data_IF_417718088363
#
_entry.id   IF_417718088363
#
_cell.length_a   1.000
_cell.length_b   1.000
_cell.length_c   1.000
_cell.angle_alpha   90.00
_cell.angle_beta   90.00
_cell.angle_gamma   90.00
#
_symmetry.space_group_name_H-M   'P 1'
#
loop_
_entity.id
_entity.type
_entity.pdbx_description
1 polymer ?
#
# COMPACT_ATOMS: atom_id res chain seq x y z
N UNK A 1 -51.49 -0.83 70.59
CA UNK A 1 -49.91 -0.13 70.01
C UNK A 1 -49.98 0.00 68.48
N UNK A 2 -50.62 1.37 68.52
CA UNK A 2 -50.24 2.97 68.36
C UNK A 2 -48.91 1.95 66.94
N UNK A 3 -48.86 2.74 65.34
CA UNK A 3 -49.35 4.11 65.46
C UNK A 3 -49.23 4.22 63.47
N UNK A 4 -50.43 5.44 63.12
CA UNK A 4 -50.07 6.24 62.00
C UNK A 4 -49.47 5.86 60.71
N UNK A 5 -50.13 6.70 59.98
CA UNK A 5 -50.52 7.77 59.19
C UNK A 5 -51.45 7.25 57.55
N UNK A 6 -52.74 7.70 56.98
CA UNK A 6 -52.85 9.13 57.49
C UNK A 6 -53.20 9.57 55.94
N UNK A 7 -54.23 9.84 54.83
CA UNK A 7 -54.99 10.41 54.14
C UNK A 7 -53.82 10.98 52.47
N UNK A 8 -54.24 10.98 51.96
CA UNK A 8 -55.90 11.96 51.14
C UNK A 8 -55.81 11.90 49.56
N UNK A 9 -56.96 11.73 48.77
CA UNK A 9 -57.27 12.30 47.62
C UNK A 9 -56.77 12.31 46.33
N UNK A 10 -57.58 11.75 45.38
CA UNK A 10 -57.38 11.88 43.81
C UNK A 10 -58.54 12.72 43.24
N UNK A 11 -58.43 13.80 41.98
CA UNK A 11 -59.25 14.54 41.68
C UNK A 11 -58.86 14.88 40.55
N UNK A 12 -59.03 13.73 38.89
CA UNK A 12 -59.54 14.37 37.68
C UNK A 12 -59.03 15.57 37.03
N UNK A 13 -59.63 15.97 35.87
CA UNK A 13 -60.41 15.10 34.74
C UNK A 13 -60.17 14.82 33.87
N UNK A 14 -61.07 14.05 32.90
CA UNK A 14 -61.13 14.04 31.46
C UNK A 14 -60.68 15.13 30.43
N UNK A 15 -60.07 14.89 29.05
CA UNK A 15 -60.47 15.26 28.01
C UNK A 15 -60.08 14.81 26.57
N UNK A 16 -61.10 14.15 25.53
CA UNK A 16 -61.03 14.00 24.37
C UNK A 16 -60.54 14.72 23.69
N UNK A 17 -59.45 14.88 22.83
CA UNK A 17 -59.20 15.38 21.65
C UNK A 17 -58.64 14.74 20.69
N UNK A 18 -58.73 14.18 19.52
CA UNK A 18 -57.41 13.71 18.59
C UNK A 18 -57.91 15.30 17.51
N UNK A 19 -56.50 14.93 16.87
CA UNK A 19 -56.91 14.44 15.41
C UNK A 19 -55.46 13.85 14.40
N UNK A 20 -55.88 13.00 13.33
CA UNK A 20 -54.87 12.43 12.85
C UNK A 20 -54.11 13.51 11.74
N UNK A 21 -53.02 13.56 11.66
CA UNK A 21 -52.10 13.54 10.98
C UNK A 21 -51.00 13.06 10.55
N UNK A 22 -50.99 11.90 9.12
CA UNK A 22 -49.71 11.16 8.96
C UNK A 22 -49.18 12.20 8.16
N UNK A 23 -47.48 12.00 8.85
CA UNK A 23 -46.18 12.72 8.30
C UNK A 23 -45.31 11.69 7.53
N UNK A 24 -45.26 11.66 6.22
CA UNK A 24 -44.70 10.28 6.21
C UNK A 24 -42.95 10.30 7.09
N UNK A 25 -42.65 9.20 7.55
CA UNK A 25 -41.01 9.37 7.95
C UNK A 25 -39.87 9.87 6.23
N UNK A 26 -39.52 10.58 6.08
CA UNK A 26 -38.68 10.37 5.47
C UNK A 26 -37.07 9.31 6.12
N UNK A 27 -37.21 8.00 5.69
CA UNK A 27 -36.33 7.51 6.24
C UNK A 27 -34.96 7.83 5.20
N UNK A 28 -34.53 8.42 6.26
CA UNK A 28 -32.95 8.85 5.83
C UNK A 28 -32.17 7.36 5.75
N UNK A 29 -32.33 6.36 5.17
CA UNK A 29 -31.01 5.17 5.32
C UNK A 29 -29.74 5.55 4.76
N UNK A 30 -29.11 6.15 5.63
CA UNK A 30 -27.65 6.29 5.50
C UNK A 30 -27.16 4.95 5.64
N UNK A 31 -26.93 4.39 4.56
CA UNK A 31 -26.44 2.83 4.08
C UNK A 31 -24.76 3.42 4.51
N UNK A 32 -24.21 2.53 5.44
CA UNK A 32 -22.95 2.29 5.99
C UNK A 32 -21.84 2.47 5.37
N UNK A 33 -20.46 3.04 5.64
CA UNK A 33 -19.71 3.76 4.92
C UNK A 33 -18.78 2.48 4.36
N UNK A 34 -19.04 1.07 5.15
CA UNK A 34 -18.20 -0.18 4.91
C UNK A 34 -18.78 -0.70 3.27
N UNK A 35 -19.58 -0.05 2.47
CA UNK A 35 -19.63 -0.59 1.11
C UNK A 35 -18.27 -0.28 0.42
N UNK A 36 -17.78 0.84 0.45
CA UNK A 36 -16.84 1.51 -0.43
C UNK A 36 -15.20 0.92 -0.55
N UNK A 37 -15.01 0.17 0.75
CA UNK A 37 -13.82 -0.45 0.62
C UNK A 37 -13.56 -1.72 -0.41
N UNK A 38 -14.90 -2.46 -1.15
CA UNK A 38 -14.88 -3.52 -1.60
C UNK A 38 -15.15 -3.01 -3.05
N UNK A 39 -14.87 -2.19 -3.32
CA UNK A 39 -15.09 -1.61 -5.17
C UNK A 39 -13.61 -0.55 -5.57
N UNK A 40 -12.65 -0.86 -4.84
CA UNK A 40 -11.03 -0.38 -4.88
C UNK A 40 -10.28 -1.73 -5.71
N UNK A 41 -9.98 -1.45 -6.87
CA UNK A 41 -9.16 -2.51 -7.53
C UNK A 41 -7.72 -2.59 -6.67
N UNK A 42 -6.93 -3.69 -6.20
CA UNK A 42 -5.66 -3.99 -5.46
C UNK A 42 -4.68 -3.32 -6.71
N UNK A 43 -4.47 -3.09 -7.26
CA UNK A 43 -4.17 -1.94 -8.15
C UNK A 43 -3.41 -0.69 -8.05
N UNK A 44 -5.03 -0.23 -7.51
CA UNK A 44 -4.86 1.60 -7.18
C UNK A 44 -4.49 1.09 -5.79
N UNK A 45 -5.17 0.51 -4.79
CA UNK A 45 -4.62 0.24 -3.45
C UNK A 45 -3.16 0.33 -3.50
N UNK A 46 -2.70 -0.19 -4.52
CA UNK A 46 -0.96 -0.41 -3.67
C UNK A 46 -0.53 0.89 -4.51
N UNK A 47 -1.26 1.50 -5.20
CA UNK A 47 -1.19 3.04 -5.71
C UNK A 47 -0.96 4.00 -4.78
N UNK A 48 -2.35 3.92 -4.20
CA UNK A 48 -2.69 4.83 -2.92
C UNK A 48 -1.57 4.84 -1.66
N UNK A 49 -1.24 3.88 -1.45
CA UNK A 49 0.03 3.80 -0.73
C UNK A 49 1.44 4.34 -1.08
N UNK A 50 1.80 4.56 -2.09
CA UNK A 50 2.60 5.22 -2.99
C UNK A 50 2.25 6.94 -2.94
N UNK A 51 1.23 7.40 -3.74
CA UNK A 51 0.37 8.53 -3.15
C UNK A 51 0.60 8.92 -1.74
N UNK A 52 0.51 8.35 -0.78
CA UNK A 52 0.32 8.57 0.61
C UNK A 52 2.04 8.98 0.77
N UNK A 53 2.98 8.10 0.44
CA UNK A 53 4.34 8.52 0.71
C UNK A 53 4.76 9.82 0.68
N UNK A 54 4.31 10.06 -1.07
CA UNK A 54 4.48 11.31 -1.71
C UNK A 54 3.88 12.56 -0.52
N UNK A 55 3.06 12.55 -0.22
CA UNK A 55 1.87 13.24 0.70
C UNK A 55 2.34 13.24 2.06
N UNK A 56 2.53 12.50 2.53
CA UNK A 56 3.49 12.53 3.83
C UNK A 56 4.49 13.24 4.14
N UNK A 57 5.27 12.75 3.10
CA UNK A 57 6.50 13.84 2.84
C UNK A 57 6.44 15.52 2.26
N UNK A 58 5.33 15.69 1.93
CA UNK A 58 5.08 16.94 1.10
C UNK A 58 4.27 17.78 2.60
N UNK A 59 3.67 17.36 3.09
CA UNK A 59 2.96 17.71 4.51
C UNK A 59 4.23 17.67 5.56
N UNK A 60 4.73 16.74 6.30
CA UNK A 60 5.87 17.46 6.66
C UNK A 60 7.03 18.66 6.41
N UNK A 61 6.95 18.90 4.84
CA UNK A 61 7.81 19.91 4.21
C UNK A 61 6.62 21.81 4.23
N UNK A 62 5.25 21.50 4.88
CA UNK A 62 4.55 22.44 4.59
C UNK A 62 3.47 22.84 4.24
N UNK A 63 3.83 21.90 3.13
CA UNK A 63 2.87 22.27 1.26
C UNK A 63 1.33 21.81 2.34
N UNK A 64 0.58 22.92 1.77
CA UNK A 64 -0.67 22.87 1.70
C UNK A 64 -1.52 22.18 0.75
N UNK A 65 -1.41 22.65 -0.76
CA UNK A 65 -2.11 22.18 -1.84
C UNK A 65 -0.71 21.52 -2.65
N UNK A 66 -1.98 20.94 -3.65
CA UNK A 66 -0.58 20.34 -4.41
C UNK A 66 -1.50 19.80 -5.89
N UNK A 67 -0.81 20.14 -6.77
CA UNK A 67 -1.93 19.34 -8.30
C UNK A 67 -2.01 18.11 -8.69
N UNK A 68 -2.62 17.63 -9.64
CA UNK A 68 -2.49 16.54 -9.96
C UNK A 68 -1.26 16.00 -10.98
N UNK A 69 -1.19 16.93 -11.39
CA UNK A 69 0.09 16.70 -12.40
C UNK A 69 1.39 16.15 -11.52
N UNK A 70 1.57 17.34 -10.65
CA UNK A 70 3.04 17.31 -9.52
C UNK A 70 3.00 15.75 -8.94
N UNK A 71 1.22 15.80 -8.17
CA UNK A 71 1.32 14.50 -7.46
C UNK A 71 1.47 13.35 -8.57
N UNK A 72 1.65 13.22 -9.49
CA UNK A 72 1.48 12.06 -10.32
C UNK A 72 2.93 12.01 -10.94
N UNK A 73 3.87 12.89 -10.77
CA UNK A 73 5.26 12.86 -11.24
C UNK A 73 5.91 12.74 -10.40
N UNK A 74 5.55 13.01 -8.82
CA UNK A 74 6.34 12.83 -8.30
C UNK A 74 6.04 11.08 -7.55
N UNK A 75 4.92 10.35 -7.71
CA UNK A 75 4.68 9.18 -7.59
C UNK A 75 4.78 8.39 -8.94
N UNK A 76 4.85 8.70 -9.93
CA UNK A 76 5.32 7.59 -11.14
C UNK A 76 4.27 7.54 -11.66
N UNK A 77 3.49 7.64 -11.78
CA UNK A 77 1.97 7.33 -12.20
C UNK A 77 1.72 8.67 -13.47
N UNK A 78 0.94 7.73 -14.26
CA UNK A 78 -0.09 9.25 -15.39
C UNK A 78 -1.00 9.78 -14.66
N UNK A 79 -0.98 10.60 -14.92
CA UNK A 79 -2.19 12.00 -14.23
C UNK A 79 -3.81 11.77 -14.04
N UNK A 80 -3.91 11.07 -15.70
CA UNK A 80 -4.79 10.00 -15.71
C UNK A 80 -5.41 8.93 -14.93
N UNK A 81 -4.64 8.33 -14.77
CA UNK A 81 -4.56 7.26 -13.73
C UNK A 81 -4.74 7.52 -12.46
N UNK A 82 -3.89 8.59 -12.15
CA UNK A 82 -4.19 9.30 -10.90
C UNK A 82 -5.42 9.99 -10.41
N UNK A 83 -5.80 10.83 -11.41
CA UNK A 83 -7.27 11.00 -11.26
C UNK A 83 -8.22 10.39 -11.03
N UNK A 84 -8.45 9.00 -11.70
CA UNK A 84 -9.37 7.69 -11.53
C UNK A 84 -9.38 7.36 -10.73
N UNK A 85 -7.70 6.77 -10.24
CA UNK A 85 -7.61 6.18 -8.30
C UNK A 85 -7.95 6.67 -7.41
N UNK A 86 -7.76 8.23 -7.52
CA UNK A 86 -8.47 9.54 -6.27
C UNK A 86 -10.03 9.98 -6.82
N UNK A 87 -10.64 9.15 -7.58
CA UNK A 87 -12.23 9.46 -7.71
C UNK A 87 -12.48 8.34 -7.06
N UNK A 88 -12.04 7.33 -6.16
CA UNK A 88 -12.68 6.37 -5.46
C UNK A 88 -12.70 6.48 -3.99
N UNK A 89 -11.78 7.65 -3.73
CA UNK A 89 -11.67 8.54 -2.69
C UNK A 89 -13.12 9.36 -2.18
N UNK A 90 -13.50 9.87 -3.35
CA UNK A 90 -14.63 11.37 -3.72
C UNK A 90 -13.92 12.25 -4.40
N UNK A 91 -15.08 13.14 -4.34
CA UNK A 91 -14.77 14.29 -5.32
C UNK A 91 -14.07 15.46 -4.15
N UNK A 92 -12.86 14.97 -4.19
CA UNK A 92 -11.64 16.02 -3.74
C UNK A 92 -10.61 16.74 -4.82
N UNK A 93 -10.36 18.07 -4.33
CA UNK A 93 -9.90 18.83 -5.38
C UNK A 93 -10.78 19.54 -6.05
N UNK A 94 -10.24 20.82 -6.07
CA UNK A 94 -10.69 22.09 -6.77
C UNK A 94 -10.28 22.07 -7.98
N UNK A 95 -10.68 22.49 -9.51
CA UNK A 95 -10.17 22.71 -10.30
C UNK A 95 -9.15 24.24 -10.26
N UNK A 96 -8.29 23.89 -10.88
CA UNK A 96 -7.29 25.26 -10.95
C UNK A 96 -6.99 24.90 -9.61
N UNK A 97 -6.96 24.61 -8.46
CA UNK A 97 -6.33 24.78 -6.98
C UNK A 97 -5.47 23.62 -6.73
N UNK A 98 -6.31 22.86 -7.21
CA UNK A 98 -5.37 20.91 -6.71
C UNK A 98 -6.20 20.78 -5.66
N UNK A 99 -5.65 19.78 -4.80
CA UNK A 99 -5.91 18.75 -3.69
C UNK A 99 -4.91 19.88 -2.39
N UNK A 100 -6.02 20.08 -1.37
CA UNK A 100 -5.42 20.28 0.09
C UNK A 100 -4.90 18.43 0.77
N UNK A 101 -3.58 19.04 0.83
CA UNK A 101 -2.36 17.91 1.43
C UNK A 101 -3.14 16.79 2.31
N UNK A 102 -3.49 17.63 3.35
CA UNK A 102 -3.67 17.10 4.97
C UNK A 102 -4.87 16.16 4.57
N UNK A 103 -5.97 16.67 4.14
CA UNK A 103 -6.92 16.57 3.64
C UNK A 103 -6.81 14.97 2.83
N UNK A 104 -6.16 15.13 1.68
CA UNK A 104 -5.88 13.74 0.80
C UNK A 104 -5.43 12.66 1.60
N UNK A 105 -4.27 13.13 2.42
CA UNK A 105 -3.46 12.46 3.35
C UNK A 105 -4.58 11.45 4.40
N UNK A 106 -5.61 12.11 4.80
CA UNK A 106 -6.35 11.75 6.03
C UNK A 106 -7.40 10.79 5.19
N UNK A 107 -7.62 11.26 4.05
CA UNK A 107 -8.76 9.99 3.24
C UNK A 107 -7.83 8.68 2.55
N UNK A 108 -6.64 9.30 2.47
CA UNK A 108 -5.83 7.98 1.62
C UNK A 108 -5.76 6.97 3.07
N UNK A 109 -5.50 7.41 4.33
CA UNK A 109 -5.51 6.82 5.26
C UNK A 109 -6.46 6.13 5.64
N UNK A 110 -7.46 6.89 5.80
CA UNK A 110 -8.78 5.84 6.28
C UNK A 110 -9.07 4.81 5.45
N UNK A 111 -8.64 5.01 3.74
CA UNK A 111 -9.09 4.04 2.95
C UNK A 111 -8.51 2.57 2.99
N UNK A 112 -6.89 2.95 3.41
CA UNK A 112 -6.04 1.99 3.61
C UNK A 112 -6.05 1.05 4.64
N UNK A 113 -7.02 1.85 5.62
CA UNK A 113 -7.06 1.37 7.08
C UNK A 113 -6.45 1.55 8.33
N UNK A 114 -5.30 2.82 7.69
CA UNK A 114 -4.32 3.63 8.62
C UNK A 114 -4.97 4.24 10.05
N UNK A 115 -6.20 4.00 9.93
CA UNK A 115 -6.73 5.03 11.17
C UNK A 115 -6.07 4.10 12.59
N UNK A 116 -5.61 2.88 12.39
CA UNK A 116 -5.58 2.22 13.59
C UNK A 116 -3.93 2.00 13.32
N UNK A 117 -3.70 1.88 14.37
CA UNK A 117 -2.31 0.93 14.20
C UNK A 117 -2.14 -0.67 14.08
N UNK A 118 -1.30 -0.98 13.13
CA UNK A 118 -1.31 -2.59 12.52
C UNK A 118 0.19 -2.67 13.47
N UNK A 119 -0.13 -3.45 14.70
CA UNK A 119 0.93 -4.25 15.12
C UNK A 119 1.87 -5.29 14.68
N UNK A 120 3.01 -4.86 14.24
CA UNK A 120 4.21 -5.87 13.81
C UNK A 120 4.45 -6.94 14.87
N UNK A 121 4.56 -7.93 13.94
CA UNK A 121 5.82 -9.55 14.50
C UNK A 121 6.78 -9.76 13.72
N UNK A 122 8.04 -9.63 13.61
CA UNK A 122 9.20 -10.25 13.05
C UNK A 122 9.84 -10.99 13.55
N UNK A 123 9.92 -12.62 12.78
CA UNK A 123 10.12 -13.61 13.21
C UNK A 123 11.49 -14.27 12.04
N UNK A 124 12.66 -14.39 12.92
CA UNK A 124 14.03 -15.13 12.06
C UNK A 124 14.70 -13.37 12.33
N UNK A 125 15.63 -13.33 13.23
CA UNK A 125 16.38 -12.05 13.70
C UNK A 125 17.75 -12.47 12.71
N UNK A 126 17.74 -12.66 11.43
CA UNK A 126 19.15 -12.71 10.85
C UNK A 126 19.40 -11.41 10.16
N UNK A 127 19.93 -11.39 9.29
CA UNK A 127 20.25 -9.84 8.77
C UNK A 127 18.96 -9.40 8.30
N UNK A 128 18.42 -9.86 7.77
CA UNK A 128 17.15 -8.88 6.88
C UNK A 128 16.02 -8.58 8.26
N UNK A 129 15.74 -9.86 9.23
CA UNK A 129 15.22 -9.38 10.83
C UNK A 129 15.57 -8.13 11.32
N UNK A 130 16.77 -8.09 11.35
CA UNK A 130 17.68 -7.02 12.30
C UNK A 130 17.48 -6.19 11.79
N UNK A 131 17.44 -5.92 9.78
CA UNK A 131 17.19 -4.38 9.51
C UNK A 131 15.59 -4.19 9.34
N UNK A 132 14.71 -5.01 9.37
CA UNK A 132 13.30 -4.43 9.39
C UNK A 132 13.02 -4.68 10.79
N UNK A 133 13.92 -4.53 11.59
CA UNK A 133 13.16 -4.40 13.46
C UNK A 133 13.83 -3.05 13.89
N UNK A 134 14.58 -2.39 13.05
CA UNK A 134 15.08 -1.21 12.99
C UNK A 134 14.60 -0.17 12.19
N UNK A 135 13.94 -0.74 11.23
CA UNK A 135 13.56 0.48 10.27
C UNK A 135 12.44 1.18 10.77
N UNK A 136 13.23 2.49 11.31
CA UNK A 136 12.27 3.32 12.04
C UNK A 136 11.15 4.41 11.25
N UNK A 137 11.10 3.29 9.40
CA UNK A 137 9.80 4.39 8.64
C UNK A 137 8.81 3.74 9.09
N UNK A 138 8.72 2.18 9.66
CA UNK A 138 7.20 1.54 9.97
C UNK A 138 6.15 1.61 11.18
N UNK A 139 7.01 2.55 12.41
CA UNK A 139 6.08 3.41 13.56
C UNK A 139 5.53 5.09 12.88
N UNK A 140 6.14 5.19 12.15
CA UNK A 140 5.43 6.85 11.29
C UNK A 140 4.65 6.31 10.26
N UNK A 141 4.01 4.98 9.73
CA UNK A 141 3.29 4.83 9.01
C UNK A 141 2.25 3.48 9.51
N UNK A 142 2.05 3.86 10.73
CA UNK A 142 1.44 3.05 11.65
C UNK A 142 1.30 1.40 11.59
N UNK A 143 3.00 1.55 11.33
CA UNK A 143 2.67 -0.11 11.43
C UNK A 143 4.21 -0.52 12.37
N UNK A 144 3.57 -0.05 14.09
CA UNK A 144 4.52 -0.20 15.25
C UNK A 144 5.47 -1.62 14.91
N UNK A 145 6.37 -2.00 14.87
CA UNK A 145 7.04 -3.44 15.22
C UNK A 145 6.79 -3.55 17.14
N UNK A 146 6.20 -4.41 17.42
CA UNK A 146 5.98 -4.71 18.95
C UNK A 146 6.58 -6.55 19.33
N UNK A 147 6.70 -6.97 18.94
CA UNK A 147 7.56 -8.39 18.91
C UNK A 147 8.68 -8.92 17.80
N UNK A 148 9.31 -9.56 18.48
CA UNK A 148 10.63 -10.28 17.61
C UNK A 148 10.82 -11.56 18.01
N UNK A 149 10.94 -12.44 16.69
CA UNK A 149 11.42 -13.74 17.43
C UNK A 149 12.12 -14.52 16.89
N UNK A 150 13.22 -15.21 17.09
CA UNK A 150 13.80 -16.23 16.94
C UNK A 150 13.92 -17.49 17.84
N UNK A 151 14.54 -18.77 16.64
CA UNK A 151 15.15 -19.92 17.48
C UNK A 151 15.89 -19.93 18.07
N UNK A 152 17.03 -19.13 17.70
CA UNK A 152 18.78 -18.96 18.41
C UNK A 152 18.42 -18.44 19.54
N UNK A 153 18.98 -19.81 20.42
CA UNK A 153 19.11 -19.44 22.02
C UNK A 153 19.93 -18.26 22.53
N UNK A 154 20.83 -17.61 21.63
CA UNK A 154 21.92 -16.87 22.13
C UNK A 154 21.04 -15.19 21.41
N UNK A 155 20.04 -15.39 20.32
CA UNK A 155 19.50 -14.39 20.38
C UNK A 155 18.36 -13.54 21.42
N UNK A 156 17.52 -15.07 21.90
CA UNK A 156 16.58 -14.41 22.51
C UNK A 156 16.54 -13.99 24.17
N UNK A 157 16.12 -13.03 24.51
CA UNK A 157 16.53 -11.79 25.25
C UNK A 157 17.15 -10.97 25.24
N UNK A 158 18.73 -11.00 24.03
CA UNK A 158 18.72 -9.73 23.30
C UNK A 158 18.17 -8.58 22.74
N UNK A 159 17.78 -7.17 23.09
CA UNK A 159 17.33 -6.41 22.61
C UNK A 159 17.73 -5.71 21.56
N UNK A 160 16.53 -5.61 20.43
CA UNK A 160 17.49 -5.33 19.19
C UNK A 160 15.99 -4.33 18.76
N UNK A 161 16.35 -2.75 18.57
CA UNK A 161 15.56 -1.75 17.73
C UNK A 161 14.57 -1.57 19.41
N UNK A 162 14.98 -2.23 20.38
CA UNK A 162 14.82 -1.57 21.94
C UNK A 162 13.34 -2.81 21.93
N UNK A 163 13.40 -3.86 21.40
CA UNK A 163 12.43 -4.84 22.00
C UNK A 163 13.40 -6.39 22.41
N UNK A 164 12.91 -7.09 22.99
CA UNK A 164 13.25 -8.41 23.48
C UNK A 164 12.98 -9.17 22.28
N UNK A 165 13.81 -9.88 22.06
CA UNK A 165 13.56 -11.61 21.66
C UNK A 165 13.23 -11.90 22.09
N UNK A 166 11.91 -12.87 21.64
CA UNK A 166 11.34 -13.92 22.04
C UNK A 166 11.52 -15.42 21.56
N UNK A 167 11.40 -16.15 22.35
CA UNK A 167 11.62 -17.72 21.83
C UNK A 167 10.66 -18.18 20.66
N UNK A 168 10.81 -18.99 19.38
CA UNK A 168 9.59 -18.58 18.18
C UNK A 168 8.31 -19.92 18.98
N UNK A 169 8.48 -20.56 20.26
CA UNK A 169 7.41 -21.32 21.20
C UNK A 169 6.33 -19.80 21.26
N UNK A 170 7.19 -18.83 21.85
CA UNK A 170 6.04 -17.62 22.38
C UNK A 170 5.65 -17.08 21.45
N UNK A 171 5.07 -16.97 20.12
CA UNK A 171 4.41 -16.51 18.88
C UNK A 171 3.23 -16.47 19.18
N UNK A 172 2.34 -17.58 19.70
CA UNK A 172 1.11 -17.51 19.66
C UNK A 172 0.64 -16.72 21.17
N UNK A 173 1.19 -17.10 21.91
CA UNK A 173 0.51 -16.17 23.13
C UNK A 173 1.22 -14.95 23.30
N UNK A 174 2.26 -14.63 22.43
CA UNK A 174 2.83 -13.35 22.43
C UNK A 174 1.88 -12.35 21.54
N UNK A 175 1.11 -13.21 20.59
CA UNK A 175 0.64 -12.19 19.32
C UNK A 175 -1.09 -11.97 19.76
N UNK A 176 -1.25 -13.23 20.31
CA UNK A 176 -2.23 -12.96 20.91
C UNK A 176 -2.56 -11.90 22.21
N UNK A 177 -1.67 -11.32 23.00
CA UNK A 177 -1.62 -10.80 24.19
C UNK A 177 -1.57 -9.35 23.78
N UNK A 178 -0.47 -8.94 22.50
CA UNK A 178 -0.20 -7.83 21.96
C UNK A 178 -0.90 -7.30 20.90
N UNK A 179 -2.40 -8.34 20.85
CA UNK A 179 -2.90 -7.98 19.22
C UNK A 179 -2.46 -7.98 18.52
N UNK A 180 -0.99 -8.74 17.65
CA UNK A 180 -0.61 -8.47 16.48
C UNK A 180 -1.27 -8.71 15.59
N UNK A 181 -1.38 -7.99 14.28
CA UNK A 181 -2.75 -8.10 13.32
C UNK A 181 -1.48 -8.45 12.03
N UNK A 182 -0.23 -8.19 12.32
CA UNK A 182 0.66 -8.69 10.91
C UNK A 182 2.03 -8.98 11.24
N UNK A 183 2.02 -10.19 10.20
CA UNK A 183 3.34 -11.12 10.99
C UNK A 183 4.18 -10.85 9.58
N UNK A 184 5.87 -10.78 9.79
CA UNK A 184 6.70 -10.61 9.03
C UNK A 184 7.62 -12.15 9.26
N UNK A 185 8.11 -12.38 7.76
CA UNK A 185 8.46 -13.97 8.35
C UNK A 185 9.94 -13.83 7.42
N UNK A 186 11.13 -14.01 7.79
CA UNK A 186 12.19 -13.69 7.49
C UNK A 186 13.21 -14.23 7.76
N UNK A 187 12.78 -15.66 7.93
CA UNK A 187 13.43 -17.40 8.46
C UNK A 187 13.78 -17.93 7.26
N UNK A 188 14.50 -19.00 7.06
CA UNK A 188 15.08 -19.78 6.37
C UNK A 188 13.38 -20.82 5.56
N UNK A 189 13.83 -21.31 4.30
CA UNK A 189 12.50 -21.56 3.61
C UNK A 189 11.89 -22.97 4.24
N UNK A 190 12.97 -23.64 4.91
CA UNK A 190 12.51 -25.01 6.06
C UNK A 190 11.78 -24.64 7.07
N UNK A 191 11.88 -23.14 8.28
CA UNK A 191 11.08 -23.16 9.21
C UNK A 191 9.82 -22.21 8.91
N UNK A 192 9.40 -21.69 7.34
CA UNK A 192 8.68 -20.53 7.54
C UNK A 192 7.41 -20.70 7.11
N UNK A 193 6.95 -22.45 7.03
CA UNK A 193 5.64 -22.74 7.25
C UNK A 193 4.92 -22.98 8.65
N UNK A 194 5.91 -23.60 9.17
CA UNK A 194 5.64 -23.47 10.70
C UNK A 194 5.82 -22.41 11.48
N UNK A 195 6.65 -21.29 11.31
CA UNK A 195 6.31 -20.12 11.61
C UNK A 195 4.61 -19.12 11.14
N UNK A 196 4.47 -19.62 10.13
CA UNK A 196 3.19 -19.12 9.23
C UNK A 196 2.31 -19.85 10.65
N UNK A 197 2.03 -20.79 10.57
CA UNK A 197 0.95 -21.71 11.12
C UNK A 197 1.24 -21.44 12.81
N UNK A 198 2.01 -20.88 13.30
CA UNK A 198 2.35 -20.22 14.92
C UNK A 198 1.62 -19.14 14.55
N UNK A 199 1.55 -18.18 13.75
CA UNK A 199 0.95 -16.77 13.94
C UNK A 199 -0.26 -16.50 13.30
N UNK A 200 -0.68 -17.34 12.83
CA UNK A 200 -2.28 -18.00 12.43
C UNK A 200 -2.90 -18.45 13.71
N UNK A 201 -2.19 -19.28 14.21
CA UNK A 201 -2.29 -19.76 15.96
C UNK A 201 -2.45 -18.69 16.89
N UNK A 202 -1.67 -17.87 16.78
CA UNK A 202 -1.50 -16.22 17.56
C UNK A 202 -2.65 -15.54 17.12
N UNK A 203 -3.44 -15.42 16.29
CA UNK A 203 -4.51 -14.89 15.73
C UNK A 203 -4.09 -13.90 14.46
N UNK A 204 -3.15 -13.54 14.34
CA UNK A 204 -2.23 -13.10 12.92
C UNK A 204 -3.16 -13.10 11.61
N UNK A 205 -3.88 -12.39 11.42
CA UNK A 205 -4.12 -11.77 9.83
C UNK A 205 -3.74 -12.02 8.43
N UNK A 206 -2.89 -11.32 8.76
CA UNK A 206 -2.06 -10.92 7.81
C UNK A 206 -0.56 -11.24 7.60
N UNK A 207 0.01 -11.42 6.63
CA UNK A 207 1.75 -12.18 6.76
C UNK A 207 2.15 -11.96 5.45
N UNK A 208 3.42 -10.95 5.56
CA UNK A 208 5.13 -10.46 4.79
C UNK A 208 5.42 -11.74 5.18
N UNK A 209 5.57 -12.57 3.69
CA UNK A 209 6.67 -13.42 3.52
C UNK A 209 7.93 -13.19 3.03
N UNK A 210 8.92 -13.28 3.14
CA UNK A 210 10.35 -13.09 2.60
C UNK A 210 10.90 -14.58 2.43
N UNK A 211 10.80 -15.14 3.10
CA UNK A 211 10.88 -16.17 2.41
C UNK A 211 10.90 -17.17 1.45
N UNK A 212 12.09 -17.82 0.57
CA UNK A 212 11.08 -17.67 -0.69
C UNK A 212 10.63 -19.06 -1.28
N UNK A 213 9.49 -19.19 -0.34
CA UNK A 213 8.17 -20.51 0.02
C UNK A 213 7.29 -19.92 -0.43
N UNK A 214 6.52 -20.80 -1.07
CA UNK A 214 4.56 -20.23 -1.23
C UNK A 214 4.16 -21.40 0.12
N UNK A 215 3.60 -20.28 0.75
CA UNK A 215 3.14 -20.99 2.42
C UNK A 215 1.66 -21.17 1.80
N UNK A 216 1.12 -22.27 2.72
CA UNK A 216 -0.63 -22.29 2.54
C UNK A 216 -1.06 -22.11 4.03
N UNK A 217 -1.48 -21.43 3.29
CA UNK A 217 -2.80 -20.61 4.59
C UNK A 217 -3.89 -21.03 4.72
N UNK A 218 -5.27 -20.38 5.61
CA UNK A 218 -6.54 -20.51 5.72
C UNK A 218 -7.13 -19.11 4.57
N UNK A 219 -8.22 -19.29 4.10
CA UNK A 219 -8.64 -18.26 3.22
C UNK A 219 -8.95 -17.32 3.99
N UNK A 220 -9.44 -16.83 5.55
CA UNK A 220 -8.90 -15.64 5.76
C UNK A 220 -7.73 -15.04 6.30
N UNK A 221 -6.71 -16.03 5.68
CA UNK A 221 -4.81 -15.23 6.20
C UNK A 221 -4.56 -14.30 4.69
N UNK A 222 -4.23 -13.25 4.62
CA UNK A 222 -3.74 -12.81 3.60
C UNK A 222 -2.13 -12.64 3.75
N UNK A 223 -1.74 -13.49 2.62
CA UNK A 223 -0.09 -13.18 2.07
C UNK A 223 0.53 -13.17 1.58
N UNK A 224 1.41 -11.66 1.72
CA UNK A 224 2.45 -10.76 0.86
C UNK A 224 3.14 -11.44 0.62
N UNK A 225 4.03 -12.02 -0.59
CA UNK A 225 5.63 -12.80 -1.15
C UNK A 225 6.24 -11.08 -1.50
N UNK A 226 7.78 -10.99 -0.39
CA UNK A 226 8.62 -10.03 -1.07
C UNK A 226 9.94 -10.77 -1.50
N UNK A 227 9.94 -11.03 -2.79
CA UNK A 227 10.92 -11.23 -3.45
C UNK A 227 11.86 -10.78 -4.15
N UNK A 228 13.20 -10.21 -3.61
CA UNK A 228 13.86 -8.89 -4.04
C UNK A 228 14.50 -9.75 -5.46
N UNK A 229 15.02 -11.48 -5.04
CA UNK A 229 16.01 -11.50 -6.41
C UNK A 229 14.59 -11.22 -7.92
N UNK A 230 13.84 -11.71 -7.79
CA UNK A 230 12.69 -11.66 -9.06
C UNK A 230 12.57 -9.91 -9.26
N UNK A 231 12.46 -9.21 -8.34
CA UNK A 231 12.60 -8.06 -9.03
C UNK A 231 13.75 -7.21 -9.59
N UNK A 232 14.64 -7.76 -8.84
CA UNK A 232 15.87 -7.32 -9.72
C UNK A 232 16.04 -7.93 -11.18
N UNK A 233 15.73 -9.51 -11.43
CA UNK A 233 15.49 -9.99 -12.34
C UNK A 233 14.89 -8.90 -13.70
N UNK A 234 13.36 -8.46 -13.06
CA UNK A 234 12.42 -7.29 -13.61
C UNK A 234 13.40 -6.42 -14.07
N UNK A 235 14.51 -5.41 -13.51
CA UNK A 235 15.18 -4.78 -13.76
C UNK A 235 16.07 -5.11 -14.43
N UNK A 236 16.67 -5.91 -14.47
CA UNK A 236 17.78 -6.30 -15.55
C UNK A 236 17.21 -7.20 -17.05
N UNK A 237 16.25 -7.14 -17.21
CA UNK A 237 15.17 -7.16 -18.08
C UNK A 237 14.91 -6.02 -18.87
N UNK A 238 14.89 -4.94 -18.73
CA UNK A 238 14.57 -3.28 -18.81
C UNK A 238 15.70 -2.90 -19.23
N UNK A 239 17.17 -3.69 -19.21
CA UNK A 239 18.49 -2.64 -18.99
C UNK A 239 18.81 -3.63 -20.24
N UNK A 240 18.52 -4.78 -20.33
CA UNK A 240 18.81 -5.55 -21.44
C UNK A 240 18.26 -5.01 -22.90
N UNK A 241 16.50 -4.71 -22.95
CA UNK A 241 15.67 -4.30 -23.41
C UNK A 241 16.34 -3.03 -23.76
N UNK A 242 16.62 -2.07 -22.89
CA UNK A 242 17.14 -0.54 -23.68
C UNK A 242 17.95 -0.92 -24.43
N UNK A 243 19.35 -1.73 -24.18
CA UNK A 243 20.46 -2.14 -24.97
C UNK A 243 20.11 -2.42 -26.27
N UNK A 244 19.82 -3.36 -26.44
CA UNK A 244 19.01 -4.21 -27.49
C UNK A 244 18.37 -2.87 -28.85
N UNK A 245 17.56 -1.98 -28.05
CA UNK A 245 16.83 -0.90 -28.92
C UNK A 245 17.97 0.36 -29.18
N UNK A 246 18.85 0.27 -28.14
CA UNK A 246 19.84 1.00 -28.71
C UNK A 246 21.17 0.73 -29.56
N UNK A 247 20.86 -0.23 -29.44
CA UNK A 247 21.96 -1.20 -30.96
C UNK A 247 21.34 -1.67 -32.44
N UNK A 248 20.08 -1.24 -32.19
CA UNK A 248 19.14 -1.30 -33.63
C UNK A 248 18.83 -0.11 -34.02
N UNK A 249 19.00 1.23 -33.16
CA UNK A 249 18.73 1.99 -33.97
C UNK A 249 19.92 2.85 -34.34
N UNK A 250 21.10 2.13 -34.19
CA UNK A 250 22.26 2.28 -35.31
C UNK A 250 22.32 1.60 -36.17
N UNK A 251 21.49 1.08 -36.93
CA UNK A 251 21.97 0.80 -38.16
C UNK A 251 20.89 0.99 -39.31
N UNK A 252 20.09 2.34 -39.28
CA UNK A 252 19.52 2.50 -40.62
C UNK A 252 19.07 4.15 -40.35
N UNK A 253 20.73 4.20 -41.67
CA UNK A 253 20.99 5.26 -41.60
C UNK A 253 21.96 5.81 -43.33
N UNK A 254 22.36 5.26 -43.96
CA UNK A 254 22.87 5.16 -45.38
C UNK A 254 22.31 4.01 -46.28
N UNK A 255 21.50 4.50 -47.35
CA UNK A 255 21.00 3.77 -48.20
C UNK A 255 20.19 5.32 -49.52
N UNK A 256 20.08 5.81 -49.85
CA UNK A 256 19.75 6.74 -50.47
C UNK A 256 19.62 5.96 -51.87
N UNK A 257 18.19 6.11 -52.48
CA UNK A 257 18.19 5.55 -53.85
C UNK A 257 18.78 6.73 -54.97
N UNK A 258 18.86 6.04 -56.06
CA UNK A 258 19.82 6.78 -57.30
C UNK A 258 18.57 7.35 -58.27
N UNK A 259 19.72 8.18 -59.40
CA UNK A 259 19.15 8.38 -60.08
C UNK A 259 18.82 10.12 -60.52
N UNK A 260 19.36 10.69 -61.42
CA UNK A 260 18.70 11.25 -63.06
C UNK A 260 20.15 12.56 -62.86
N UNK A 261 20.40 12.41 -64.81
CA UNK A 261 21.20 12.46 -65.51
C UNK A 261 21.03 13.97 -65.32
N UNK A 262 22.11 15.16 -66.39
CA UNK A 262 22.54 16.04 -66.60
C UNK A 262 23.39 16.57 -66.91
N UNK A 263 24.48 16.29 -68.75
CA UNK A 263 25.23 16.64 -69.39
C UNK A 263 25.67 17.95 -69.88
N UNK A 264 27.33 18.45 -69.91
CA UNK A 264 27.09 19.10 -70.66
C UNK A 264 28.86 19.34 -70.59
N UNK A 265 29.67 18.25 -71.81
CA UNK A 265 30.83 18.97 -72.73
C UNK A 265 32.03 19.51 -72.01
N UNK A 266 32.80 18.92 -72.39
CA UNK A 266 34.07 19.35 -72.88
C UNK A 266 35.70 18.61 -72.12
N UNK A 267 36.36 17.68 -73.07
CA UNK A 267 36.88 17.87 -74.16
C UNK A 267 38.76 17.55 -74.37
N UNK A 268 38.77 16.75 -75.19
CA UNK A 268 40.29 16.40 -75.51
C UNK A 268 40.65 15.40 -74.57
N UNK A 269 41.11 14.08 -75.74
CA UNK A 269 42.64 14.25 -76.01
C UNK A 269 43.56 12.69 -75.96
N UNK A 270 43.45 11.69 -76.63
CA UNK A 270 44.71 11.29 -77.04
C UNK A 270 45.07 9.60 -76.40
N UNK A 271 44.06 8.75 -77.27
CA UNK A 271 45.43 8.05 -78.35
C UNK A 271 45.72 6.27 -77.44
N UNK A 272 46.24 5.60 -78.27
CA UNK A 272 46.93 4.63 -78.27
C UNK A 272 47.33 3.63 -77.07
N UNK A 273 46.84 2.15 -77.19
CA UNK A 273 48.19 1.14 -77.77
C UNK A 273 47.34 0.34 -78.37
N UNK A 274 46.95 -0.50 -79.42
CA UNK A 274 47.07 -1.84 -80.18
C UNK A 274 48.01 -2.54 -79.36
N UNK A 275 47.79 -3.49 -79.13
CA UNK A 275 47.95 -5.13 -79.31
C UNK A 275 48.28 -5.62 -77.95
#
# INVERSE_FOLDING_TARGET
>A
MVSQRGRRTRVTPDADNAPTAEMPAVETTAEPEAVRAKSIPEAAVARLAVYLRVLSGLAEQGATTISSEELSQAAGVNSAKLRKDLSYLGSYGTRGVGYDVQVLVSQIERILGLTRKHKVAVVGIGNLGHALANYGGFPGRGFPVEALFDLDPDLVGVPVGGLPVSHLDEIPKVCAERQISIGVIATPPTAAQSVCDRLVAGGVQCILNFAPVVLQVPAHIEVRKVDLAVELQILSFHVARRADLAANGNGGGDSGPGGAENGSVNGHGNGMVVR
#
